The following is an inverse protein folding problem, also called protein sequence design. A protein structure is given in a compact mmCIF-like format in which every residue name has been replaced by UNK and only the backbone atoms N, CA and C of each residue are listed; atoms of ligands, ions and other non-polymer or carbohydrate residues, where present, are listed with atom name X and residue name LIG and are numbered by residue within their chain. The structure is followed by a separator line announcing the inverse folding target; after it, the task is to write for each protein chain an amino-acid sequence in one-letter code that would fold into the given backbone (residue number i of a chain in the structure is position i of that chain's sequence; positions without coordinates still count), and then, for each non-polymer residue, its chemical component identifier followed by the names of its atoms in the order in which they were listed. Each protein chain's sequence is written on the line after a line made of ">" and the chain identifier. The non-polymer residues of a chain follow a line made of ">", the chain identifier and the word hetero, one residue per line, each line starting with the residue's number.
data_IF_494553001422
#
_entry.id   IF_494553001422
#
_cell.length_a   1.000
_cell.length_b   1.000
_cell.length_c   1.000
_cell.angle_alpha   90.00
_cell.angle_beta   90.00
_cell.angle_gamma   90.00
#
_symmetry.space_group_name_H-M   'P 1'
#
loop_
_entity.id
_entity.type
_entity.pdbx_description
1 polymer ?
#
# COMPACT_ATOMS: atom_id res chain seq x y z
N UNK A 1 -1.38 -8.70 11.01
CA UNK A 1 -1.21 -7.81 10.20
C UNK A 1 -2.86 -7.40 9.73
N UNK A 2 -3.07 -6.04 10.11
CA UNK A 2 -5.02 -5.80 10.11
C UNK A 2 -5.16 -5.52 8.92
N UNK A 3 -6.06 -6.27 9.07
CA UNK A 3 -7.20 -6.85 7.86
C UNK A 3 -7.51 -5.32 6.89
N UNK A 4 -7.76 -4.95 6.25
CA UNK A 4 -8.48 -3.95 5.19
C UNK A 4 -9.97 -4.17 4.82
N UNK A 5 -10.22 -3.02 5.06
CA UNK A 5 -11.87 -3.28 5.39
C UNK A 5 -12.17 -3.09 3.55
N UNK A 6 -12.76 -4.06 2.89
CA UNK A 6 -13.17 -3.41 1.35
C UNK A 6 -14.58 -3.16 1.84
N UNK A 7 -15.07 -1.52 1.11
CA UNK A 7 -16.32 -0.96 0.91
C UNK A 7 -17.04 -1.75 -0.20
N UNK A 8 -15.95 -2.61 -1.50
CA UNK A 8 -16.79 -2.98 -2.36
C UNK A 8 -17.66 -4.35 -2.20
N UNK A 9 -17.80 -4.72 -1.05
CA UNK A 9 -18.14 -5.58 -0.25
C UNK A 9 -19.77 -5.21 0.08
N UNK A 10 -20.23 -4.26 0.13
CA UNK A 10 -21.34 -3.48 0.58
C UNK A 10 -21.82 -3.40 -0.98
N UNK A 11 -23.46 -3.53 -0.69
CA UNK A 11 -24.27 -3.14 -2.00
C UNK A 11 -24.76 -1.72 -1.59
N UNK A 12 -25.08 -0.84 -2.24
CA UNK A 12 -25.17 0.56 -1.97
C UNK A 12 -26.88 0.61 -1.25
N UNK A 13 -27.72 -0.16 -2.10
CA UNK A 13 -29.44 -0.22 -1.63
C UNK A 13 -29.76 -1.15 -1.04
N UNK A 14 -28.91 -1.66 -0.63
CA UNK A 14 -29.14 -2.67 0.61
C UNK A 14 -28.95 -2.31 2.06
N UNK A 15 -30.09 -2.49 2.56
CA UNK A 15 -30.24 -1.88 4.14
C UNK A 15 -29.38 -3.09 4.96
N UNK A 16 -28.51 -3.04 6.01
CA UNK A 16 -27.52 -3.92 6.33
C UNK A 16 -27.88 -3.45 8.26
N UNK A 17 -28.09 -4.84 8.78
CA UNK A 17 -28.17 -4.80 10.45
C UNK A 17 -26.54 -5.06 11.04
N UNK A 18 -26.35 -4.32 11.90
CA UNK A 18 -25.36 -4.95 12.48
C UNK A 18 -24.43 -5.84 12.48
N UNK A 19 -24.98 -7.42 12.29
CA UNK A 19 -25.16 -8.71 11.84
C UNK A 19 -24.45 -8.88 10.54
N UNK A 20 -25.26 -8.24 9.74
CA UNK A 20 -25.09 -8.55 8.30
C UNK A 20 -23.89 -7.77 7.60
N UNK A 21 -23.72 -6.06 8.25
CA UNK A 21 -22.63 -5.69 8.04
C UNK A 21 -21.02 -6.31 8.49
N UNK A 22 -21.26 -6.71 9.51
CA UNK A 22 -20.07 -7.76 10.39
C UNK A 22 -19.43 -9.12 9.07
N UNK A 23 -20.73 -9.69 8.94
CA UNK A 23 -20.70 -10.79 7.90
C UNK A 23 -20.15 -10.29 6.30
N UNK A 24 -20.50 -8.85 5.78
CA UNK A 24 -20.49 -8.40 4.22
C UNK A 24 -18.76 -8.06 4.52
N UNK A 25 -18.57 -7.36 5.73
CA UNK A 25 -17.42 -6.90 5.74
C UNK A 25 -16.14 -8.03 6.10
N UNK A 26 -16.57 -9.40 6.74
CA UNK A 26 -16.13 -9.70 8.01
C UNK A 26 -15.31 -9.56 9.17
N UNK A 27 -15.81 -8.78 9.62
CA UNK A 27 -15.03 -8.06 11.24
C UNK A 27 -16.10 -7.99 12.06
N UNK A 28 -15.92 -8.06 13.69
CA UNK A 28 -16.69 -8.35 14.79
C UNK A 28 -17.28 -7.37 14.45
N UNK A 29 -18.47 -8.06 15.19
CA UNK A 29 -20.05 -7.07 15.18
C UNK A 29 -19.70 -5.78 16.84
N UNK A 30 -18.97 -5.68 17.50
CA UNK A 30 -18.32 -4.80 18.19
C UNK A 30 -17.78 -3.70 17.21
N UNK A 31 -16.81 -4.08 15.94
CA UNK A 31 -16.44 -2.85 15.40
C UNK A 31 -17.53 -2.20 14.63
N UNK A 32 -18.24 -2.25 14.13
CA UNK A 32 -20.09 -1.92 13.47
C UNK A 32 -20.16 -1.33 14.48
N UNK A 33 -20.46 -1.66 16.15
CA UNK A 33 -21.10 -1.30 16.77
C UNK A 33 -20.46 0.47 17.10
N UNK A 34 -18.86 0.34 17.25
CA UNK A 34 -18.17 1.44 17.46
C UNK A 34 -18.17 2.32 16.60
N UNK A 35 -18.15 1.76 15.33
CA UNK A 35 -18.42 2.72 13.91
C UNK A 35 -19.93 3.98 14.24
N UNK A 36 -21.32 3.40 14.68
CA UNK A 36 -22.57 3.67 15.05
C UNK A 36 -22.16 4.87 16.12
N UNK A 37 -21.69 4.46 17.07
CA UNK A 37 -20.92 5.56 17.96
C UNK A 37 -19.93 6.56 17.56
N UNK A 38 -19.09 6.18 16.81
CA UNK A 38 -17.99 7.79 15.97
C UNK A 38 -18.60 8.26 14.99
N UNK A 39 -20.08 7.98 14.50
CA UNK A 39 -20.81 9.12 13.63
C UNK A 39 -20.87 8.12 12.50
N UNK A 40 -20.84 6.28 12.27
CA UNK A 40 -21.75 5.97 11.09
C UNK A 40 -23.16 6.33 11.34
N UNK A 41 -23.51 6.90 10.29
CA UNK A 41 -25.26 7.31 10.17
C UNK A 41 -26.22 5.58 10.23
N UNK A 42 -26.99 5.24 11.15
CA UNK A 42 -27.91 4.67 11.38
C UNK A 42 -28.95 4.72 12.16
N UNK A 43 -30.00 4.26 11.36
CA UNK A 43 -31.58 4.16 12.17
C UNK A 43 -31.68 3.20 13.62
N UNK A 44 -31.68 3.88 14.79
CA UNK A 44 -30.85 3.52 15.99
C UNK A 44 -32.35 3.58 16.72
N UNK A 45 -33.21 4.71 16.13
CA UNK A 45 -34.93 4.39 16.91
C UNK A 45 -35.60 3.22 17.22
N UNK A 46 -35.60 2.36 16.42
CA UNK A 46 -35.99 1.08 16.14
C UNK A 46 -35.25 0.08 16.64
N UNK A 47 -35.22 -2.10 16.83
CA UNK A 47 -34.54 -2.69 16.74
C UNK A 47 -34.95 -3.72 16.00
N UNK A 48 -34.07 -4.39 15.17
CA UNK A 48 -32.44 -4.05 15.13
C UNK A 48 -32.52 -2.83 14.31
N UNK A 49 -30.87 -2.35 14.86
CA UNK A 49 -30.47 -1.03 14.21
C UNK A 49 -30.10 -1.25 12.70
N UNK A 50 -30.72 -0.45 11.85
CA UNK A 50 -30.93 -0.37 10.55
C UNK A 50 -29.23 0.63 9.86
N UNK A 51 -28.54 -0.26 9.26
CA UNK A 51 -27.21 0.85 8.64
C UNK A 51 -27.39 0.97 6.72
N UNK A 52 -27.89 2.33 5.65
CA UNK A 52 -28.14 2.60 4.59
C UNK A 52 -26.21 1.98 3.95
N UNK A 53 -26.66 0.85 3.07
CA UNK A 53 -25.49 0.75 2.13
C UNK A 53 -24.48 1.92 2.01
N UNK A 54 -25.28 2.59 1.49
CA UNK A 54 -24.66 3.90 1.01
C UNK A 54 -24.12 5.05 2.18
N UNK A 55 -24.46 4.86 2.99
CA UNK A 55 -23.95 5.60 4.32
C UNK A 55 -22.45 4.72 4.63
N UNK A 56 -22.71 3.58 4.69
CA UNK A 56 -21.81 2.74 5.32
C UNK A 56 -20.67 2.66 4.06
N UNK A 57 -21.16 2.85 2.72
CA UNK A 57 -19.74 3.16 2.22
C UNK A 57 -19.45 4.09 2.28
N UNK A 58 -20.07 5.04 2.39
CA UNK A 58 -19.35 6.79 2.49
C UNK A 58 -18.62 6.94 3.58
N UNK A 59 -19.34 6.36 4.61
CA UNK A 59 -17.93 6.24 5.90
C UNK A 59 -17.21 5.08 5.45
N UNK A 60 -16.60 4.32 4.83
CA UNK A 60 -15.91 3.43 4.71
C UNK A 60 -14.33 4.18 3.74
N UNK A 61 -15.61 5.16 2.62
CA UNK A 61 -14.87 5.53 1.50
C UNK A 61 -13.58 6.76 2.04
N UNK A 62 -14.28 7.49 3.34
CA UNK A 62 -13.81 8.66 3.69
C UNK A 62 -12.67 8.73 4.62
N UNK A 63 -12.68 7.22 5.02
CA UNK A 63 -11.56 6.68 6.28
C UNK A 63 -10.08 6.46 5.22
N UNK A 64 -10.64 5.77 3.66
CA UNK A 64 -9.44 5.88 2.60
C UNK A 64 -8.59 7.57 3.30
N UNK A 65 -7.17 7.15 2.98
CA UNK A 65 -6.27 8.32 3.45
C UNK A 65 -6.42 8.31 1.79
N UNK A 66 -6.60 10.23 1.65
CA UNK A 66 -6.70 10.72 0.34
C UNK A 66 -5.28 10.46 -0.49
N UNK A 67 -5.48 9.93 -1.74
CA UNK A 67 -4.13 9.42 -2.40
C UNK A 67 -3.32 10.84 -2.64
N UNK A 68 -2.31 10.99 -2.16
CA UNK A 68 -1.19 12.47 -2.76
C UNK A 68 -0.94 12.49 -3.31
N UNK A 69 -0.80 13.31 -4.68
CA UNK A 69 -0.58 13.37 -5.79
C UNK A 69 1.03 13.51 -5.62
N UNK A 70 2.21 12.74 -6.65
CA UNK A 70 3.24 13.72 -6.50
C UNK A 70 3.53 14.27 -7.76
N UNK A 71 3.97 15.42 -7.89
CA UNK A 71 4.23 16.43 -9.07
C UNK A 71 5.60 15.43 -9.80
N UNK A 72 6.09 15.74 -10.98
CA UNK A 72 7.17 15.28 -11.64
C UNK A 72 8.47 15.22 -11.40
N UNK A 73 8.46 16.70 -9.93
CA UNK A 73 9.61 17.16 -9.45
C UNK A 73 9.65 17.01 -8.15
N UNK A 74 8.37 16.12 -7.29
CA UNK A 74 8.15 15.55 -6.24
C UNK A 74 8.51 13.67 -6.16
N UNK A 75 9.00 13.76 -4.91
CA UNK A 75 9.06 12.39 -4.03
C UNK A 75 8.37 12.60 -3.04
N UNK A 76 7.42 10.94 -2.93
CA UNK A 76 6.54 10.70 -1.82
C UNK A 76 7.76 10.37 -0.38
N UNK A 77 7.20 11.13 0.78
CA UNK A 77 8.17 11.19 2.01
C UNK A 77 8.06 10.05 2.47
N UNK A 78 8.60 9.27 3.03
CA UNK A 78 8.01 7.87 4.15
C UNK A 78 7.76 8.39 5.03
N UNK A 79 8.67 9.40 5.80
CA UNK A 79 8.99 9.39 7.30
C UNK A 79 8.14 11.24 7.03
N UNK A 80 8.09 11.44 6.21
CA UNK A 80 6.91 13.19 6.78
C UNK A 80 5.57 12.64 5.95
N UNK A 81 5.45 11.44 5.51
CA UNK A 81 3.99 11.08 4.79
C UNK A 81 3.36 12.30 3.92
N UNK A 82 4.43 13.00 3.12
CA UNK A 82 3.94 14.29 2.26
C UNK A 82 4.78 14.23 0.96
N UNK A 83 4.00 14.17 -0.37
CA UNK A 83 5.59 14.77 -1.13
C UNK A 83 5.85 15.90 -0.97
N UNK A 84 7.36 16.00 -1.58
CA UNK A 84 8.67 16.81 -1.15
C UNK A 84 9.13 16.52 -2.18
N UNK A 85 10.01 17.64 -2.44
CA UNK A 85 11.71 18.13 -3.26
C UNK A 85 12.51 16.99 -2.69
N UNK A 86 13.04 16.80 -3.89
CA UNK A 86 14.46 16.40 -3.25
C UNK A 86 15.84 17.31 -2.64
N UNK A 87 16.42 16.82 -2.15
CA UNK A 87 17.42 17.75 -1.02
C UNK A 87 17.95 18.03 -2.97
N UNK A 88 18.49 19.28 -2.58
CA UNK A 88 19.78 20.01 -3.76
C UNK A 88 19.23 19.90 -4.94
N UNK A 89 17.71 19.06 -5.40
CA UNK A 89 17.55 18.85 -6.53
C UNK A 89 18.08 18.01 -7.11
N UNK A 90 18.63 17.18 -6.49
CA UNK A 90 19.36 16.10 -7.05
C UNK A 90 19.11 14.21 -7.13
N UNK A 91 18.97 13.98 -7.71
CA UNK A 91 18.48 12.26 -7.80
C UNK A 91 18.84 11.68 -8.35
N UNK A 92 19.41 10.38 -7.95
CA UNK A 92 20.11 9.09 -8.61
C UNK A 92 19.02 8.45 -9.07
N UNK A 93 19.86 7.91 -10.05
CA UNK A 93 18.60 7.34 -11.42
C UNK A 93 19.22 5.92 -11.31
N UNK A 94 17.97 4.81 -11.17
CA UNK A 94 18.38 3.12 -11.28
C UNK A 94 17.36 3.25 -12.84
N UNK A 95 18.22 2.42 -13.70
CA UNK A 95 17.70 2.27 -15.03
C UNK A 95 16.99 0.16 -14.66
N UNK A 96 15.52 0.54 -15.37
CA UNK A 96 15.39 -0.95 -14.88
C UNK A 96 14.96 -1.38 -16.57
N UNK A 97 15.51 -3.06 -16.79
CA UNK A 97 14.85 -3.65 -17.65
C UNK A 97 13.15 -3.27 -18.05
N UNK A 98 12.93 -2.62 -19.28
CA UNK A 98 11.54 -2.33 -19.88
C UNK A 98 11.57 -0.75 -19.91
N UNK A 99 12.61 -0.10 -19.95
CA UNK A 99 12.87 1.88 -20.10
C UNK A 99 12.46 2.74 -19.19
N UNK A 100 12.12 2.15 -18.34
CA UNK A 100 11.53 2.80 -16.75
C UNK A 100 13.01 3.04 -16.08
N UNK A 101 12.57 3.95 -14.64
CA UNK A 101 13.57 4.33 -14.11
C UNK A 101 13.36 4.13 -12.12
N UNK A 102 14.16 3.56 -11.25
CA UNK A 102 13.42 4.52 -10.02
C UNK A 102 14.78 5.53 -9.48
N UNK A 103 14.13 6.56 -9.60
CA UNK A 103 14.89 7.73 -8.97
C UNK A 103 14.33 7.71 -7.60
N UNK A 104 15.68 7.76 -7.00
CA UNK A 104 16.10 7.68 -5.50
C UNK A 104 16.86 9.30 -5.14
N UNK A 105 15.72 9.76 -3.96
CA UNK A 105 16.79 11.07 -3.72
C UNK A 105 16.65 11.47 -1.94
N UNK A 106 17.14 12.70 -1.73
CA UNK A 106 17.27 12.50 -0.09
C UNK A 106 15.82 13.57 0.13
N UNK A 107 14.97 14.02 0.91
CA UNK A 107 14.03 14.60 1.37
C UNK A 107 14.65 15.39 2.07
N UNK A 108 14.23 17.18 1.88
CA UNK A 108 15.00 18.27 1.48
C UNK A 108 14.90 18.61 3.54
N UNK A 109 13.21 18.22 4.19
CA UNK A 109 13.36 18.12 5.64
C UNK A 109 13.98 17.56 6.30
N UNK A 110 13.59 16.28 5.93
CA UNK A 110 14.19 14.97 7.11
C UNK A 110 15.33 14.12 6.84
N UNK A 111 15.90 14.85 5.47
CA UNK A 111 16.75 13.60 4.99
C UNK A 111 17.06 12.18 4.52
N UNK A 112 15.34 11.51 4.74
CA UNK A 112 14.94 10.27 4.60
C UNK A 112 15.43 9.97 3.12
N UNK A 113 15.14 8.63 2.58
CA UNK A 113 15.69 8.57 1.23
C UNK A 113 14.26 8.39 0.58
N UNK A 114 13.88 8.79 -0.57
CA UNK A 114 12.46 9.16 -0.94
C UNK A 114 12.75 8.09 -2.28
N UNK A 115 11.98 7.15 -2.76
CA UNK A 115 12.04 6.25 -4.03
C UNK A 115 10.82 6.53 -4.91
N UNK A 116 10.41 7.09 -6.04
CA UNK A 116 10.01 6.98 -7.28
C UNK A 116 10.20 6.97 -8.53
N UNK A 117 9.20 5.69 -9.00
CA UNK A 117 8.95 5.28 -10.12
C UNK A 117 8.80 6.36 -11.29
N UNK A 118 9.52 6.22 -12.48
CA UNK A 118 9.32 6.77 -13.26
C UNK A 118 9.10 5.98 -14.61
N UNK A 119 8.45 6.74 -16.03
CA UNK A 119 8.38 6.09 -17.05
C UNK A 119 9.88 6.62 -17.77
N UNK A 120 10.20 5.94 -18.90
CA UNK A 120 11.00 6.61 -19.85
C UNK A 120 10.48 7.89 -20.66
N UNK A 121 9.93 8.49 -20.91
CA UNK A 121 9.44 9.81 -20.78
C UNK A 121 9.03 10.82 -19.77
N UNK A 122 8.84 9.83 -18.27
CA UNK A 122 9.00 11.14 -17.47
C UNK A 122 10.47 10.93 -16.98
N UNK A 123 11.47 10.26 -17.35
CA UNK A 123 12.63 10.43 -17.31
C UNK A 123 13.65 11.38 -17.90
N UNK A 124 12.84 11.40 -18.65
CA UNK A 124 13.65 12.67 -19.81
C UNK A 124 12.37 13.84 -19.49
N UNK A 125 11.68 13.98 -18.60
CA UNK A 125 11.22 15.23 -18.29
C UNK A 125 12.00 15.76 -17.41
N UNK A 126 12.40 14.76 -16.41
CA UNK A 126 13.16 15.24 -15.12
C UNK A 126 14.34 15.15 -14.67
N UNK A 127 14.98 15.01 -16.53
CA UNK A 127 16.46 15.05 -16.40
C UNK A 127 16.66 16.83 -16.98
N UNK A 128 15.37 17.59 -17.53
CA UNK A 128 15.08 18.96 -17.86
C UNK A 128 14.52 19.91 -16.25
N UNK A 129 14.60 19.00 -15.21
CA UNK A 129 13.88 19.53 -14.07
C UNK A 129 14.83 19.47 -13.11
N UNK A 130 15.28 18.33 -12.65
CA UNK A 130 16.39 18.04 -11.31
C UNK A 130 17.71 17.54 -12.04
N UNK A 131 18.62 17.95 -11.41
CA UNK A 131 20.34 17.02 -11.47
C UNK A 131 20.30 15.85 -11.30
N UNK A 132 20.68 15.24 -12.58
CA UNK A 132 20.77 13.31 -12.42
C UNK A 132 21.89 13.37 -11.60
N UNK A 133 22.47 12.54 -10.64
CA UNK A 133 23.35 12.15 -9.99
C UNK A 133 23.86 10.44 -10.58
N UNK A 134 24.43 10.27 -11.27
CA UNK A 134 25.27 8.94 -11.33
C UNK A 134 23.79 7.80 -11.75
N UNK A 135 23.56 7.48 -13.44
CA UNK A 135 23.06 6.63 -13.98
C UNK A 135 23.31 5.62 -13.77
N UNK A 136 22.82 4.37 -12.41
CA UNK A 136 23.06 2.82 -12.69
C UNK A 136 22.73 2.19 -13.39
N UNK A 137 22.96 1.18 -13.98
CA UNK A 137 22.20 0.30 -14.28
C UNK A 137 22.14 -0.94 -13.40
N UNK A 138 21.31 -1.19 -12.98
CA UNK A 138 20.86 -2.48 -11.83
C UNK A 138 21.71 -3.77 -12.65
N UNK A 139 22.79 -4.30 -11.62
CA UNK A 139 23.91 -5.55 -12.32
C UNK A 139 22.79 -6.54 -12.42
N UNK A 140 22.90 -7.82 -13.43
CA UNK A 140 22.57 -9.35 -12.98
C UNK A 140 22.41 -9.57 -12.16
N UNK A 141 21.36 -9.93 -11.11
CA UNK A 141 21.60 -10.94 -9.94
C UNK A 141 22.73 -12.14 -10.17
N UNK A 142 23.56 -12.38 -10.05
CA UNK A 142 24.88 -13.50 -10.33
C UNK A 142 24.47 -14.72 -10.14
N UNK A 143 24.68 -15.49 -10.62
CA UNK A 143 24.59 -16.89 -10.09
C UNK A 143 24.76 -16.86 -8.94
N UNK A 144 23.40 -17.53 -8.22
CA UNK A 144 23.58 -18.07 -7.08
C UNK A 144 24.80 -19.12 -7.03
N UNK A 145 25.36 -19.52 -5.22
CA UNK A 145 26.52 -20.49 -5.17
C UNK A 145 25.33 -21.91 -5.03
N UNK A 146 25.75 -22.68 -6.31
CA UNK A 146 25.42 -24.14 -5.78
C UNK A 146 25.13 -24.25 -4.44
N UNK A 147 23.63 -25.00 -3.96
CA UNK A 147 22.96 -24.91 -2.81
C UNK A 147 23.83 -25.99 -1.91
N UNK A 148 24.31 -26.00 -0.62
CA UNK A 148 25.08 -27.35 -0.05
C UNK A 148 24.37 -28.32 -0.02
N UNK A 149 24.55 -29.47 -0.62
CA UNK A 149 23.57 -30.73 -0.69
C UNK A 149 24.04 -31.50 0.41
N UNK A 150 23.86 -31.36 1.65
CA UNK A 150 23.96 -31.92 2.62
C UNK A 150 22.51 -32.40 3.51
N UNK A 151 21.47 -33.51 2.32
CA UNK A 151 20.40 -33.75 3.25
C UNK A 151 20.57 -35.35 3.34
N UNK A 152 20.97 -35.75 4.15
CA UNK A 152 21.28 -37.14 4.47
C UNK A 152 20.16 -37.54 5.78
N UNK A 153 19.49 -37.93 5.54
CA UNK A 153 18.17 -38.26 6.51
C UNK A 153 17.91 -39.65 6.45
N UNK A 154 18.94 -40.28 7.07
CA UNK A 154 18.47 -41.95 7.13
C UNK A 154 17.31 -42.57 7.21
N UNK A 155 16.43 -43.51 6.17
CA UNK A 155 15.09 -44.25 6.75
C UNK A 155 15.21 -44.71 7.69
N UNK A 156 13.92 -44.38 8.48
CA UNK A 156 14.06 -45.51 10.21
C UNK A 156 13.37 -47.29 8.75
N UNK A 157 14.26 -48.10 9.63
CA UNK A 157 12.90 -49.37 9.07
C UNK A 157 12.31 -49.32 9.87
N UNK A 158 11.31 -49.83 9.13
CA UNK A 158 9.80 -50.51 9.76
C UNK A 158 10.33 -51.58 10.21
N UNK A 159 10.08 -51.84 11.62
CA UNK A 159 10.41 -53.41 12.11
C UNK A 159 8.82 -53.39 12.35
N UNK A 160 8.28 -54.31 11.43
CA UNK A 160 7.11 -54.94 12.14
C UNK A 160 7.65 -56.37 12.85
N UNK A 161 7.23 -56.60 13.77
CA UNK A 161 7.18 -58.20 15.03
C UNK A 161 5.71 -57.78 15.98
#
# INVERSE_FOLDING_TARGET
>A
MARKVSWRSVRRHRNYTVDEASRALGICKATVRRWIKTGLPALTEQKPALILGEALIAFLKARIPAKQTCRLEECFCLACRTPRRPAFDEVEVRLQQGGGGMITGLCSECSATMNKRVSADGLERIRRVLTVGAMQADGHISKSHPPCSNAHNPEEPETHA
#
